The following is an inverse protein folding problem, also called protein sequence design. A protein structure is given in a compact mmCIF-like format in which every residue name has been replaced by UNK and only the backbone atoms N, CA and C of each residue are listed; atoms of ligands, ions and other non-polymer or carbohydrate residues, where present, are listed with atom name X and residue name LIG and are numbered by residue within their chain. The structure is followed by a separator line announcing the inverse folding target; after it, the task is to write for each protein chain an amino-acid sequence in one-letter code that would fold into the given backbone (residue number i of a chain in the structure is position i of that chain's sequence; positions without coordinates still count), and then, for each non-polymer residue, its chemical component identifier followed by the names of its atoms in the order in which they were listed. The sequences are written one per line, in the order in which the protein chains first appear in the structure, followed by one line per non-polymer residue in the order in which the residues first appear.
data_IF_804218489210
#
_entry.id   IF_804218489210
#
_cell.length_a   1.000
_cell.length_b   1.000
_cell.length_c   1.000
_cell.angle_alpha   90.00
_cell.angle_beta   90.00
_cell.angle_gamma   90.00
#
_symmetry.space_group_name_H-M   'P 1'
#
loop_
_entity.id
_entity.type
_entity.pdbx_description
1 polymer ?
#
# COMPACT_ATOMS: atom_id res chain seq x y z
N UNK A 1 10.85 -35.47 11.65
CA UNK A 1 9.75 -34.37 11.45
C UNK A 1 9.97 -33.59 11.40
N UNK A 2 9.58 -33.18 10.19
CA UNK A 2 10.03 -31.96 9.13
C UNK A 2 8.43 -30.80 9.43
N UNK A 3 9.33 -29.68 9.77
CA UNK A 3 7.86 -28.88 10.45
C UNK A 3 7.97 -27.92 8.99
N UNK A 4 6.75 -28.50 8.59
CA UNK A 4 5.76 -27.68 7.51
C UNK A 4 5.58 -26.19 8.11
N UNK A 5 6.24 -25.49 7.50
CA UNK A 5 5.97 -24.42 7.88
C UNK A 5 4.36 -23.83 7.04
N UNK A 6 3.61 -23.72 7.83
CA UNK A 6 2.54 -23.30 7.82
C UNK A 6 2.51 -21.60 6.92
N UNK A 7 2.38 -21.72 6.13
CA UNK A 7 2.47 -19.96 5.28
C UNK A 7 1.13 -19.16 5.14
N UNK A 8 1.53 -18.78 6.89
CA UNK A 8 0.52 -17.59 6.70
C UNK A 8 0.56 -16.83 6.06
N UNK A 9 -0.48 -16.20 4.99
CA UNK A 9 -0.17 -15.43 4.48
C UNK A 9 -0.04 -14.01 5.50
N UNK A 10 0.93 -13.53 5.58
CA UNK A 10 0.86 -12.10 5.94
C UNK A 10 0.18 -11.11 5.55
N UNK A 11 -1.00 -10.57 5.86
CA UNK A 11 -1.60 -9.75 4.98
C UNK A 11 -0.50 -8.80 5.19
N UNK A 12 -0.51 -7.38 4.67
CA UNK A 12 -0.09 -6.38 4.99
C UNK A 12 -1.42 -5.56 5.45
N UNK A 13 -0.76 -4.79 6.54
CA UNK A 13 -1.42 -3.86 6.74
C UNK A 13 -1.84 -2.74 5.80
N UNK A 14 -1.30 -2.63 4.73
CA UNK A 14 -1.60 -1.79 3.55
C UNK A 14 -2.49 -2.25 2.90
N UNK A 15 -2.19 -3.74 2.57
CA UNK A 15 -3.48 -4.22 1.66
C UNK A 15 -4.87 -4.49 2.20
N UNK A 16 -4.85 -4.58 3.57
CA UNK A 16 -6.04 -4.93 4.51
C UNK A 16 -6.69 -3.28 4.53
N UNK A 17 -6.18 -2.11 5.02
CA UNK A 17 -6.12 -0.75 4.65
C UNK A 17 -6.99 -0.74 3.30
N UNK A 18 -5.88 -1.14 2.03
CA UNK A 18 -6.33 -0.76 1.32
C UNK A 18 -7.85 -1.19 0.00
N UNK A 19 -8.21 -2.88 0.76
CA UNK A 19 -9.70 -3.53 1.23
C UNK A 19 -10.85 -3.09 1.72
N UNK A 20 -10.19 -2.25 2.83
CA UNK A 20 -11.29 -1.35 3.85
C UNK A 20 -11.83 0.04 3.02
N UNK A 21 -10.62 0.75 3.03
CA UNK A 21 -10.96 1.97 1.77
C UNK A 21 -11.68 2.26 0.83
N UNK A 22 -11.41 0.84 -0.34
CA UNK A 22 -12.24 0.57 -1.28
C UNK A 22 -13.47 0.35 -1.43
N UNK A 23 -13.72 -0.87 0.09
CA UNK A 23 -15.14 -1.29 -0.03
C UNK A 23 -15.95 -0.43 0.55
N UNK A 24 -15.51 0.67 1.91
CA UNK A 24 -16.22 2.02 2.22
C UNK A 24 -16.24 2.94 0.66
N UNK A 25 -15.67 2.95 0.10
CA UNK A 25 -16.01 3.97 -1.23
C UNK A 25 -17.16 3.67 -2.12
N UNK A 26 -17.06 2.26 -2.30
CA UNK A 26 -18.20 1.56 -3.09
C UNK A 26 -19.52 1.29 -1.95
N UNK A 27 -19.55 1.05 -0.96
CA UNK A 27 -20.67 1.48 -0.40
C UNK A 27 -21.46 2.95 -0.29
N UNK A 28 -20.41 4.13 0.34
CA UNK A 28 -21.36 4.84 0.58
C UNK A 28 -21.95 6.10 -1.07
N UNK A 29 -23.58 5.94 -1.23
CA UNK A 29 -23.99 5.93 -2.20
C UNK A 29 -24.39 6.88 -2.70
N UNK A 30 -23.74 8.24 -2.02
CA UNK A 30 -23.93 9.33 -2.32
C UNK A 30 -25.13 10.41 -2.59
N UNK A 31 -25.96 9.77 -1.70
CA UNK A 31 -27.31 10.71 -1.80
C UNK A 31 -27.58 11.81 -1.12
N UNK A 32 -26.69 11.66 -0.13
CA UNK A 32 -26.60 13.06 1.02
C UNK A 32 -25.09 14.03 0.98
N UNK A 33 -25.25 14.94 1.11
CA UNK A 33 -23.79 16.04 1.25
C UNK A 33 -22.50 15.29 1.80
N UNK A 34 -23.48 15.12 3.39
CA UNK A 34 -22.57 14.32 3.77
C UNK A 34 -21.91 13.03 3.48
N UNK A 35 -22.47 12.11 2.58
CA UNK A 35 -21.86 11.03 1.27
C UNK A 35 -20.60 11.36 0.81
N UNK A 36 -21.33 12.71 -0.01
CA UNK A 36 -20.15 13.26 -1.19
C UNK A 36 -19.19 13.32 -0.15
N UNK A 37 -19.14 14.49 0.89
CA UNK A 37 -17.91 14.73 1.66
C UNK A 37 -16.94 13.39 2.20
N UNK A 38 -17.97 12.34 2.82
CA UNK A 38 -17.02 11.08 3.04
C UNK A 38 -16.50 10.55 2.09
N UNK A 39 -17.07 10.09 0.78
CA UNK A 39 -16.68 9.78 -0.40
C UNK A 39 -15.27 10.42 -0.68
N UNK A 40 -15.44 11.76 -1.11
CA UNK A 40 -14.88 12.51 -1.19
C UNK A 40 -13.41 12.67 -0.15
N UNK A 41 -13.09 12.11 1.01
CA UNK A 41 -12.08 11.99 2.31
C UNK A 41 -11.51 10.72 2.00
N UNK A 42 -12.57 9.80 1.92
CA UNK A 42 -11.79 8.25 1.40
C UNK A 42 -11.16 8.27 0.03
N UNK A 43 -11.52 8.91 -1.18
CA UNK A 43 -10.54 9.39 -2.38
C UNK A 43 -9.19 9.72 -1.93
N UNK A 44 -9.32 10.62 -0.83
CA UNK A 44 -8.25 11.46 -0.84
C UNK A 44 -6.99 10.39 -0.01
N UNK A 45 -7.66 10.11 0.85
CA UNK A 45 -6.99 9.08 2.09
C UNK A 45 -6.92 7.56 0.82
N UNK A 46 -7.26 7.27 -0.04
CA UNK A 46 -6.35 6.66 -1.03
C UNK A 46 -5.33 6.26 -1.78
N UNK A 47 -5.31 8.23 -2.42
CA UNK A 47 -4.45 8.40 -2.84
C UNK A 47 -3.22 8.46 -1.74
N UNK A 48 -3.45 9.32 -0.91
CA UNK A 48 -2.53 9.38 0.03
C UNK A 48 -1.85 7.88 0.81
N UNK A 49 -2.24 6.83 0.54
CA UNK A 49 -1.68 5.97 0.60
C UNK A 49 -0.91 5.08 -0.30
N UNK A 50 -1.45 5.53 -1.59
CA UNK A 50 -0.84 4.83 -2.64
C UNK A 50 0.78 5.67 -2.95
N UNK A 51 0.49 7.37 -2.39
CA UNK A 51 2.12 7.89 -2.38
C UNK A 51 2.86 7.19 -1.39
N UNK A 52 2.47 6.88 -0.23
CA UNK A 52 3.06 6.72 1.01
C UNK A 52 3.35 5.11 0.48
N UNK A 53 3.00 4.54 -0.54
CA UNK A 53 3.57 2.89 -0.81
C UNK A 53 4.89 3.37 -1.67
N UNK A 54 4.77 4.26 -2.78
CA UNK A 54 5.12 4.68 -4.00
C UNK A 54 6.89 5.15 -3.27
N UNK A 55 6.74 6.28 -1.99
CA UNK A 55 7.65 7.07 -1.35
C UNK A 55 8.92 5.92 -0.63
N UNK A 56 8.02 4.51 0.18
CA UNK A 56 8.08 3.49 0.80
C UNK A 56 8.92 2.98 -0.20
N UNK A 57 8.62 2.01 -1.38
CA UNK A 57 9.15 1.59 -2.67
C UNK A 57 10.70 1.74 -2.96
N UNK A 58 10.39 3.63 -2.97
CA UNK A 58 11.92 4.21 -3.80
C UNK A 58 12.87 3.83 -2.40
N UNK A 59 12.69 4.56 -1.02
CA UNK A 59 13.47 3.97 -0.16
C UNK A 59 14.14 2.43 -0.03
N UNK A 60 13.67 1.42 -0.34
CA UNK A 60 14.17 0.24 -0.47
C UNK A 60 14.93 -0.12 -1.51
N UNK A 61 15.64 0.72 -2.51
CA UNK A 61 16.31 1.01 -3.37
C UNK A 61 18.09 1.04 -3.29
N UNK A 62 18.27 -0.17 -2.65
CA UNK A 62 19.66 -0.16 -2.55
C UNK A 62 20.49 0.14 -4.12
N UNK A 63 21.12 1.02 -3.86
CA UNK A 63 22.07 1.57 -5.38
C UNK A 63 23.30 0.56 -4.61
N UNK A 64 23.38 -0.61 -5.66
CA UNK A 64 24.77 -1.05 -5.67
C UNK A 64 25.61 -0.17 -6.67
N UNK A 65 26.79 0.46 -6.07
CA UNK A 65 27.70 1.24 -6.62
C UNK A 65 28.68 0.29 -7.41
N UNK A 66 29.09 -0.12 -8.73
CA UNK A 66 29.90 -0.88 -9.46
C UNK A 66 31.34 -0.57 -9.16
N UNK A 67 31.89 -1.50 -8.76
CA UNK A 67 32.98 -1.24 -8.61
C UNK A 67 33.94 -1.34 -9.55
N UNK A 68 34.62 -0.19 -9.98
CA UNK A 68 35.78 -0.40 -10.75
C UNK A 68 36.53 -1.63 -11.14
N UNK A 69 36.75 -2.12 -12.04
CA UNK A 69 37.68 -3.42 -11.72
C UNK A 69 39.35 -2.58 -11.74
N UNK A 70 40.06 -2.54 -10.44
CA UNK A 70 41.07 -2.36 -10.46
C UNK A 70 42.17 -3.00 -11.82
N UNK A 71 42.78 -1.79 -12.45
CA UNK A 71 43.62 -2.58 -13.43
C UNK A 71 45.08 -2.69 -12.17
N UNK A 72 45.10 -4.02 -12.74
CA UNK A 72 46.31 -4.00 -12.31
C UNK A 72 47.52 -4.66 -13.41
#
# INVERSE_FOLDING_TARGET
MSLRRKRERTISNYDECSVLLLSAFFCVTGETAEDAQLRKSIEVALIDLAKARSAASRANVIKFSRRRPLAG
#
